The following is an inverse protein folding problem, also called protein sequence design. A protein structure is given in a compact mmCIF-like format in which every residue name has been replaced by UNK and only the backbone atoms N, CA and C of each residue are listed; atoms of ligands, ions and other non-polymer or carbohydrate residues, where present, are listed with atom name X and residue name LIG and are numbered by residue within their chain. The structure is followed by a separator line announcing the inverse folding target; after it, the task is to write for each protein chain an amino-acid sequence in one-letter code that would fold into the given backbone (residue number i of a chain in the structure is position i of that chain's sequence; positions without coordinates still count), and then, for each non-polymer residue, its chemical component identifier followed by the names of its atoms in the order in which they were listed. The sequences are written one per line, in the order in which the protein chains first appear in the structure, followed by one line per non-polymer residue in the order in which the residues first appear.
data_IF_898826931497
#
_entry.id   IF_898826931497
#
_cell.length_a   1.000
_cell.length_b   1.000
_cell.length_c   1.000
_cell.angle_alpha   90.00
_cell.angle_beta   90.00
_cell.angle_gamma   90.00
#
_symmetry.space_group_name_H-M   'P 1'
#
loop_
_entity.id
_entity.type
_entity.pdbx_description
1 polymer ?
#
# COMPACT_ATOMS: atom_id res chain seq x y z
N UNK A 1 -17.31 65.66 45.57
CA UNK A 1 -17.34 67.33 44.39
C UNK A 1 -16.02 66.94 43.88
N UNK A 2 -16.05 67.11 42.37
CA UNK A 2 -16.18 66.84 41.28
C UNK A 2 -14.48 67.03 40.71
N UNK A 3 -14.05 66.08 39.77
CA UNK A 3 -12.63 66.44 38.94
C UNK A 3 -12.15 65.74 38.63
N UNK A 4 -12.66 64.85 37.13
CA UNK A 4 -12.17 64.37 35.69
C UNK A 4 -10.40 64.86 35.76
N UNK A 5 -9.89 63.81 35.31
CA UNK A 5 -8.35 64.19 34.39
C UNK A 5 -8.76 63.46 32.94
N UNK A 6 -8.72 63.77 31.90
CA UNK A 6 -8.89 63.37 30.39
C UNK A 6 -7.39 62.85 29.58
N UNK A 7 -7.15 61.80 29.98
CA UNK A 7 -5.59 61.15 29.14
C UNK A 7 -5.95 60.37 28.31
N UNK A 8 -6.51 60.93 27.32
CA UNK A 8 -7.18 59.83 25.76
C UNK A 8 -6.71 60.98 24.64
N UNK A 9 -5.46 60.45 23.88
CA UNK A 9 -5.40 60.81 22.65
C UNK A 9 -3.18 60.19 22.56
N UNK A 10 -2.79 60.03 23.32
CA UNK A 10 -1.37 59.95 22.84
C UNK A 10 -1.13 58.12 23.25
N UNK A 11 -1.70 57.60 23.30
CA UNK A 11 -1.88 55.71 23.55
C UNK A 11 -1.97 55.13 22.56
N UNK A 12 -2.45 55.74 21.29
CA UNK A 12 -3.15 55.03 20.33
C UNK A 12 -2.40 55.50 19.28
N UNK A 13 -1.32 56.03 19.42
CA UNK A 13 -0.38 56.39 18.24
C UNK A 13 0.82 55.48 18.48
N UNK A 14 1.26 55.21 19.80
CA UNK A 14 2.24 53.65 19.36
C UNK A 14 1.93 52.37 19.07
N UNK A 15 0.40 51.97 19.69
CA UNK A 15 0.47 50.44 18.98
C UNK A 15 0.25 50.55 17.58
N UNK A 16 -0.08 51.54 16.93
CA UNK A 16 0.15 51.41 15.63
C UNK A 16 1.58 51.20 14.26
N UNK A 17 2.11 51.11 15.46
CA UNK A 17 4.06 51.24 14.66
C UNK A 17 4.60 49.88 15.17
N UNK A 18 3.84 49.18 15.99
CA UNK A 18 4.58 47.99 15.76
C UNK A 18 4.20 46.67 15.02
N UNK A 19 3.13 46.91 13.84
CA UNK A 19 2.63 45.88 13.22
C UNK A 19 3.73 45.20 11.67
N UNK A 20 4.65 46.07 11.49
CA UNK A 20 5.37 45.72 10.44
C UNK A 20 6.45 44.60 10.43
N UNK A 21 6.42 43.84 11.50
CA UNK A 21 7.13 43.13 11.24
C UNK A 21 7.11 41.64 11.34
N UNK A 22 6.38 41.22 10.54
CA UNK A 22 5.81 39.64 10.09
C UNK A 22 6.09 39.03 8.27
N UNK A 23 6.35 39.54 8.50
CA UNK A 23 7.04 39.30 6.70
C UNK A 23 8.12 37.62 6.98
N UNK A 24 6.94 36.28 6.76
CA UNK A 24 7.54 35.23 6.88
C UNK A 24 8.92 34.92 5.73
N UNK A 25 10.19 35.06 5.84
CA UNK A 25 10.70 34.66 4.36
C UNK A 25 9.86 32.75 3.68
N UNK A 26 9.67 32.93 2.82
CA UNK A 26 9.22 31.74 1.95
C UNK A 26 10.33 31.13 1.79
N UNK A 27 11.36 30.14 2.16
CA UNK A 27 12.60 29.86 1.47
C UNK A 27 11.81 28.89 0.11
N UNK A 28 12.27 29.48 -0.75
CA UNK A 28 12.29 29.01 -2.09
C UNK A 28 13.34 27.43 -2.05
N UNK A 29 12.91 26.51 -2.09
CA UNK A 29 14.22 25.13 -2.10
C UNK A 29 14.46 24.92 -3.30
N UNK A 30 15.58 25.09 -3.16
CA UNK A 30 16.32 24.67 -4.87
C UNK A 30 16.68 22.83 -4.71
N UNK A 31 15.83 22.02 -5.38
CA UNK A 31 16.33 20.71 -5.60
C UNK A 31 17.02 20.29 -7.02
N UNK A 32 18.36 19.61 -6.87
CA UNK A 32 18.59 19.28 -8.20
C UNK A 32 18.72 18.34 -8.40
N UNK A 33 18.05 17.27 -9.70
CA UNK A 33 17.84 16.39 -9.80
C UNK A 33 19.26 15.40 -10.45
N UNK A 34 19.30 14.30 -10.22
CA UNK A 34 20.49 14.00 -11.12
C UNK A 34 20.65 14.00 -12.22
N UNK A 35 19.80 14.39 -13.18
CA UNK A 35 19.89 14.76 -14.46
C UNK A 35 20.12 16.72 -14.40
N UNK A 36 20.37 16.52 -13.79
CA UNK A 36 20.78 18.15 -13.62
C UNK A 36 19.87 19.52 -13.68
N UNK A 37 18.80 18.90 -13.71
CA UNK A 37 17.53 19.52 -13.93
C UNK A 37 17.33 20.18 -12.50
N UNK A 38 16.56 21.61 -12.54
CA UNK A 38 16.60 22.43 -11.19
C UNK A 38 15.33 22.60 -10.96
N UNK A 39 14.47 22.31 -9.88
CA UNK A 39 13.17 22.37 -9.57
C UNK A 39 13.25 23.10 -8.16
N UNK A 40 12.14 24.64 -8.61
CA UNK A 40 12.45 25.04 -7.11
C UNK A 40 10.99 24.77 -6.71
N UNK A 41 11.15 24.37 -5.09
CA UNK A 41 9.68 24.47 -4.59
C UNK A 41 9.75 25.13 -3.00
N UNK A 42 8.68 25.37 -3.02
CA UNK A 42 7.79 26.16 -1.41
C UNK A 42 7.26 25.29 -0.70
N UNK A 43 8.11 23.97 -0.49
CA UNK A 43 7.50 23.50 0.74
C UNK A 43 8.91 22.85 1.42
N UNK A 44 9.33 22.87 2.10
CA UNK A 44 10.33 21.77 2.80
C UNK A 44 10.18 20.57 3.00
N UNK A 45 10.99 19.88 1.96
CA UNK A 45 11.20 18.36 2.43
C UNK A 45 11.71 18.03 3.48
N UNK A 46 11.10 17.49 4.45
CA UNK A 46 11.33 17.13 5.23
C UNK A 46 11.95 15.66 5.42
N UNK A 47 13.50 15.18 5.67
CA UNK A 47 14.45 14.56 4.93
C UNK A 47 13.80 12.63 5.50
N UNK A 48 12.61 12.32 5.48
CA UNK A 48 12.02 11.01 5.61
C UNK A 48 11.48 10.85 4.21
N UNK A 49 11.96 11.24 2.91
CA UNK A 49 11.88 11.18 1.35
C UNK A 49 13.22 10.70 0.69
N UNK A 50 14.24 10.58 1.41
CA UNK A 50 14.99 10.14 0.79
C UNK A 50 15.38 8.31 1.26
N UNK A 51 14.20 7.55 1.29
CA UNK A 51 14.31 6.26 1.71
C UNK A 51 13.67 5.20 0.63
N UNK A 52 13.58 5.96 -0.76
CA UNK A 52 12.75 5.76 -1.87
C UNK A 52 13.78 5.00 -3.44
N UNK A 53 14.88 5.21 -3.31
CA UNK A 53 15.92 4.88 -4.17
C UNK A 53 16.62 4.09 -3.83
N UNK A 54 16.68 3.27 -2.73
CA UNK A 54 18.11 1.96 -2.77
C UNK A 54 17.37 0.58 -2.20
N UNK A 55 16.03 0.37 -2.77
CA UNK A 55 15.98 -1.23 -2.70
C UNK A 55 15.62 -1.66 -3.90
N UNK A 56 16.91 -1.84 -4.86
CA UNK A 56 17.09 -2.96 -5.89
C UNK A 56 17.95 -4.08 -5.60
N UNK A 57 18.14 -5.32 -5.14
CA UNK A 57 18.46 -6.78 -5.03
C UNK A 57 17.56 -7.65 -5.25
N UNK A 58 17.54 -8.27 -6.04
CA UNK A 58 16.22 -8.78 -6.10
C UNK A 58 15.92 -8.28 -8.07
N UNK A 59 16.11 -9.51 -8.95
CA UNK A 59 15.47 -9.26 -10.47
C UNK A 59 14.23 -8.52 -10.28
N UNK A 60 14.25 -6.94 -10.63
CA UNK A 60 12.86 -6.21 -10.98
C UNK A 60 12.33 -6.71 -12.42
N UNK A 61 10.66 -7.25 -11.76
CA UNK A 61 10.47 -7.39 -13.35
C UNK A 61 9.79 -5.85 -14.08
N UNK A 62 9.51 -6.12 -15.29
CA UNK A 62 9.33 -4.32 -15.67
C UNK A 62 8.79 -4.03 -15.38
N UNK A 63 9.00 -2.93 -14.81
CA UNK A 63 8.36 -1.72 -14.00
C UNK A 63 6.93 -1.67 -14.75
N UNK A 64 5.75 -1.37 -13.76
CA UNK A 64 4.35 -1.30 -14.66
C UNK A 64 4.77 0.02 -15.09
N UNK A 65 4.09 -0.12 -16.55
CA UNK A 65 3.80 1.14 -17.07
C UNK A 65 3.05 2.21 -16.72
N UNK A 66 3.62 3.03 -16.44
CA UNK A 66 3.60 4.34 -15.29
C UNK A 66 1.97 4.82 -15.83
N UNK A 67 0.80 4.62 -15.40
CA UNK A 67 -0.51 4.87 -15.43
C UNK A 67 -0.73 6.34 -15.69
N UNK A 68 -1.29 6.41 -16.49
CA UNK A 68 -1.48 8.47 -16.34
C UNK A 68 -2.30 8.65 -15.58
N UNK A 69 -1.63 10.17 -14.61
CA UNK A 69 -1.57 10.50 -13.61
C UNK A 69 -3.25 11.10 -13.20
N UNK A 70 -4.33 10.89 -14.37
CA UNK A 70 -5.50 11.02 -13.11
C UNK A 70 -6.05 9.77 -13.32
N UNK A 71 -6.10 8.92 -13.95
CA UNK A 71 -5.83 7.51 -13.81
C UNK A 71 -5.21 6.80 -12.31
N UNK A 72 -3.79 7.40 -12.53
CA UNK A 72 -3.40 7.06 -10.94
C UNK A 72 -4.19 7.77 -9.45
N UNK A 73 -4.14 9.07 -9.74
CA UNK A 73 -5.46 9.19 -8.70
C UNK A 73 -6.24 8.75 -8.36
N UNK A 74 -7.31 8.42 -9.46
CA UNK A 74 -8.68 7.56 -9.48
C UNK A 74 -8.61 6.31 -8.78
N UNK A 75 -7.70 5.77 -9.15
CA UNK A 75 -7.19 4.05 -8.96
C UNK A 75 -6.64 4.07 -7.36
N UNK A 76 -5.82 5.18 -6.90
CA UNK A 76 -5.24 5.24 -5.64
C UNK A 76 -6.45 5.89 -4.62
N UNK A 77 -7.38 6.65 -4.77
CA UNK A 77 -8.62 6.62 -4.13
C UNK A 77 -10.06 6.06 -3.56
N UNK A 78 -10.21 5.62 -4.85
CA UNK A 78 -11.31 4.35 -5.40
C UNK A 78 -10.54 2.78 -6.06
N UNK A 79 -9.59 2.33 -5.06
CA UNK A 79 -9.21 1.18 -5.98
C UNK A 79 -9.97 0.04 -6.54
N UNK A 80 -9.96 -0.78 -7.01
CA UNK A 80 -10.65 -1.69 -7.94
C UNK A 80 -10.34 -2.85 -7.57
N UNK A 81 -10.64 -3.89 -6.88
CA UNK A 81 -10.74 -5.37 -6.50
C UNK A 81 -11.92 -6.28 -6.64
N UNK A 82 -11.80 -7.61 -7.66
CA UNK A 82 -12.72 -8.12 -8.71
C UNK A 82 -11.84 -9.85 -7.80
N UNK A 83 -13.42 -10.14 -6.97
CA UNK A 83 -13.47 -11.40 -6.45
C UNK A 83 -13.91 -12.55 -7.49
N UNK A 84 -13.52 -13.26 -7.88
CA UNK A 84 -13.61 -14.48 -8.81
C UNK A 84 -13.28 -15.85 -8.47
N UNK A 85 -13.72 -16.94 -9.15
CA UNK A 85 -13.62 -18.25 -8.70
C UNK A 85 -13.07 -19.17 -10.13
N UNK A 86 -12.84 -20.48 -9.81
CA UNK A 86 -12.83 -21.08 -11.00
C UNK A 86 -14.08 -21.41 -12.01
N UNK A 87 -14.08 -22.08 -13.16
CA UNK A 87 -15.88 -22.19 -13.73
C UNK A 87 -16.74 -21.19 -13.67
N UNK A 88 -16.49 -19.58 -13.42
CA UNK A 88 -17.83 -18.40 -13.40
C UNK A 88 -17.55 -17.78 -14.67
N UNK A 89 -18.50 -17.75 -15.74
CA UNK A 89 -18.94 -17.23 -16.44
C UNK A 89 -19.01 -15.69 -16.00
N UNK A 90 -19.68 -14.96 -15.12
CA UNK A 90 -19.76 -14.04 -14.75
C UNK A 90 -18.73 -13.16 -14.41
N UNK A 91 -17.94 -14.30 -14.09
CA UNK A 91 -16.25 -13.20 -13.52
C UNK A 91 -15.55 -12.96 -14.91
N UNK A 92 -15.87 -13.89 -16.08
CA UNK A 92 -15.43 -13.35 -17.27
C UNK A 92 -15.43 -11.94 -17.76
N UNK A 93 -17.40 -12.29 -17.48
CA UNK A 93 -17.82 -10.75 -18.37
C UNK A 93 -17.25 -9.73 -17.24
N UNK A 94 -17.68 -9.78 -16.26
CA UNK A 94 -16.88 -8.70 -15.52
C UNK A 94 -15.61 -8.31 -15.99
N UNK A 95 -14.26 -9.13 -15.63
CA UNK A 95 -12.76 -8.72 -16.38
C UNK A 95 -13.03 -8.05 -17.82
N UNK A 96 -13.94 -8.43 -18.77
CA UNK A 96 -13.61 -7.72 -19.67
C UNK A 96 -14.57 -6.84 -19.24
N UNK A 97 -15.52 -6.30 -18.84
CA UNK A 97 -16.09 -4.98 -18.51
C UNK A 97 -15.12 -4.01 -18.05
N UNK A 98 -14.06 -4.28 -17.21
CA UNK A 98 -13.14 -3.38 -16.21
C UNK A 98 -12.21 -3.44 -17.29
N UNK A 99 -11.92 -4.43 -18.25
CA UNK A 99 -10.79 -4.82 -18.70
C UNK A 99 -10.97 -3.38 -20.51
N UNK A 100 -12.12 -3.31 -21.19
CA UNK A 100 -12.35 -2.78 -21.69
C UNK A 100 -12.54 -1.24 -21.75
N UNK A 101 -13.35 -0.82 -20.42
CA UNK A 101 -12.96 0.61 -19.57
C UNK A 101 -11.84 1.26 -19.47
N UNK A 102 -10.65 -0.32 -19.36
CA UNK A 102 -9.42 0.47 -18.86
C UNK A 102 -9.02 0.92 -17.87
N UNK A 103 -9.89 0.13 -16.21
CA UNK A 103 -9.94 0.21 -15.29
C UNK A 103 -8.90 -1.02 -14.57
N UNK A 104 -8.22 -0.14 -13.86
CA UNK A 104 -6.88 -1.15 -12.99
C UNK A 104 -7.82 -1.57 -11.85
N UNK A 105 -7.20 -2.78 -12.21
CA UNK A 105 -8.06 -3.57 -10.85
C UNK A 105 -6.83 -4.88 -10.21
N UNK A 106 -7.14 -5.03 -9.45
CA UNK A 106 -6.94 -6.21 -8.87
C UNK A 106 -7.39 -7.41 -8.46
N UNK A 107 -6.59 -8.71 -8.80
CA UNK A 107 -7.47 -9.98 -8.34
C UNK A 107 -7.59 -10.92 -7.90
N UNK A 108 -8.82 -11.26 -7.41
CA UNK A 108 -8.70 -12.24 -5.84
C UNK A 108 -9.92 -13.40 -6.40
N UNK A 109 -9.25 -14.59 -6.41
CA UNK A 109 -9.58 -15.91 -6.64
C UNK A 109 -9.80 -16.65 -5.85
N UNK A 110 -10.70 -17.24 -5.66
CA UNK A 110 -11.98 -18.05 -4.50
C UNK A 110 -10.82 -19.60 -5.43
N UNK A 111 -10.40 -20.39 -4.01
CA UNK A 111 -10.09 -21.53 -4.35
C UNK A 111 -10.02 -22.77 -3.98
N UNK A 112 -9.99 -22.69 -2.32
CA UNK A 112 -9.94 -22.87 -0.98
C UNK A 112 -10.67 -23.02 -0.19
N UNK A 113 -11.21 -23.50 0.43
CA UNK A 113 -12.46 -23.90 1.53
C UNK A 113 -12.00 -22.20 2.44
N UNK A 114 -10.80 -21.63 3.02
CA UNK A 114 -10.04 -20.75 3.37
C UNK A 114 -10.70 -19.50 2.96
N UNK A 115 -10.49 -19.66 1.40
CA UNK A 115 -10.90 -18.42 0.23
C UNK A 115 -12.66 -18.63 0.66
N UNK A 116 -13.36 -18.95 0.81
CA UNK A 116 -14.63 -19.16 0.64
C UNK A 116 -15.54 -19.13 2.11
N UNK A 117 -14.67 -19.03 3.24
CA UNK A 117 -14.72 -18.49 4.41
C UNK A 117 -14.49 -16.75 4.34
N UNK A 118 -13.26 -16.47 4.03
CA UNK A 118 -12.95 -15.65 3.53
C UNK A 118 -13.90 -14.31 3.07
N UNK A 119 -14.47 -14.76 1.75
CA UNK A 119 -15.59 -14.39 0.84
C UNK A 119 -16.73 -14.34 1.42
N UNK A 120 -17.19 -15.31 2.73
CA UNK A 120 -18.48 -15.03 3.12
C UNK A 120 -18.28 -14.16 4.36
N UNK A 121 -16.78 -13.92 4.81
CA UNK A 121 -17.09 -12.95 5.57
C UNK A 121 -16.81 -11.24 5.14
N UNK A 122 -16.68 -11.61 3.46
CA UNK A 122 -16.59 -10.36 2.86
C UNK A 122 -17.73 -9.90 2.47
N UNK A 123 -18.74 -10.60 1.29
CA UNK A 123 -20.47 -10.31 1.17
C UNK A 123 -21.22 -10.80 1.66
N UNK A 124 -20.66 -11.49 2.82
CA UNK A 124 -22.20 -12.16 3.90
C UNK A 124 -22.32 -13.53 3.10
N UNK A 125 -21.89 -13.84 1.95
CA UNK A 125 -22.19 -14.95 1.27
C UNK A 125 -21.11 -14.79 0.10
N UNK A 126 -21.47 -16.50 -0.36
CA UNK A 126 -20.56 -17.16 -1.30
C UNK A 126 -20.36 -16.87 -2.73
N UNK A 127 -21.23 -15.51 -3.09
CA UNK A 127 -22.10 -15.48 -4.62
C UNK A 127 -20.65 -14.81 -4.99
N UNK A 128 -20.29 -14.93 -6.41
CA UNK A 128 -19.56 -14.41 -7.59
C UNK A 128 -19.94 -13.96 -8.75
N UNK A 129 -19.13 -12.72 -9.18
CA UNK A 129 -18.57 -12.10 -8.65
C UNK A 129 -18.26 -11.22 -7.74
N UNK A 130 -18.01 -10.69 -7.43
CA UNK A 130 -18.12 -9.55 -6.53
C UNK A 130 -16.99 -8.51 -6.86
N UNK A 131 -17.38 -7.36 -6.30
CA UNK A 131 -16.44 -6.28 -7.10
C UNK A 131 -16.39 -5.30 -5.79
N UNK A 132 -15.20 -4.87 -5.34
CA UNK A 132 -14.96 -3.68 -4.48
C UNK A 132 -14.33 -2.57 -5.95
N UNK A 133 -14.92 -1.28 -5.07
CA UNK A 133 -14.90 -0.16 -5.69
C UNK A 133 -14.47 0.62 -4.41
N UNK A 134 -13.13 1.56 -4.45
CA UNK A 134 -13.06 1.83 -2.94
C UNK A 134 -13.89 1.12 -1.99
N UNK A 135 -14.39 2.13 -1.06
CA UNK A 135 -14.98 1.68 -0.19
C UNK A 135 -16.49 0.77 -0.10
N UNK A 136 -17.02 0.61 -1.18
CA UNK A 136 -17.96 0.10 -2.24
C UNK A 136 -17.96 -1.49 -2.61
N UNK A 137 -19.24 -1.92 -1.84
CA UNK A 137 -18.82 -3.24 -2.76
C UNK A 137 -19.90 -3.91 -3.42
N UNK A 138 -19.84 -4.69 -4.11
CA UNK A 138 -21.10 -4.78 -5.50
C UNK A 138 -20.80 -6.23 -5.63
N UNK A 139 -21.89 -6.96 -5.43
CA UNK A 139 -22.36 -8.34 -5.40
C UNK A 139 -22.75 -8.86 -6.51
N UNK A 140 -22.73 -9.95 -7.51
CA UNK A 140 -23.23 -10.16 -8.42
C UNK A 140 -22.84 -9.38 -9.56
N UNK A 141 -22.70 -10.08 -10.96
CA UNK A 141 -22.23 -9.20 -11.98
C UNK A 141 -23.77 -8.36 -12.55
N UNK A 142 -23.28 -7.48 -12.45
CA UNK A 142 -24.77 -6.57 -12.89
C UNK A 142 -24.05 -4.91 -14.10
N UNK A 143 -23.78 -5.18 -15.63
CA UNK A 143 -22.96 -4.17 -16.28
C UNK A 143 -23.35 -2.43 -15.68
N UNK A 144 -24.77 -2.43 -16.19
CA UNK A 144 -25.02 -1.23 -15.79
C UNK A 144 -25.07 -0.63 -14.45
N UNK A 145 -24.78 -0.85 -13.41
CA UNK A 145 -25.01 -0.88 -12.14
C UNK A 145 -22.89 -0.29 -11.72
N UNK A 146 -22.37 -1.50 -12.29
CA UNK A 146 -21.19 -1.39 -12.26
C UNK A 146 -20.19 0.08 -12.50
N UNK A 147 -21.27 -0.44 -14.08
CA UNK A 147 -20.36 0.77 -14.94
C UNK A 147 -21.15 2.58 -14.44
N UNK A 148 -22.36 2.54 -13.54
CA UNK A 148 -22.38 3.71 -12.56
C UNK A 148 -21.81 3.73 -11.53
N UNK A 149 -21.35 3.12 -11.03
CA UNK A 149 -20.35 3.42 -9.69
C UNK A 149 -19.05 3.13 -10.38
N UNK A 150 -18.33 2.79 -11.35
CA UNK A 150 -17.13 3.22 -11.73
C UNK A 150 -17.09 4.89 -12.48
N UNK A 151 -18.27 5.29 -13.01
CA UNK A 151 -18.47 6.81 -13.33
C UNK A 151 -18.16 7.67 -11.95
N UNK A 152 -19.14 7.70 -11.12
CA UNK A 152 -19.36 7.94 -9.84
C UNK A 152 -17.82 8.27 -9.19
N UNK A 153 -17.28 7.00 -9.17
CA UNK A 153 -15.73 7.12 -8.69
C UNK A 153 -14.92 7.85 -9.52
N UNK A 154 -15.25 8.48 -10.94
CA UNK A 154 -14.11 9.22 -11.93
C UNK A 154 -13.52 8.42 -12.95
N UNK A 155 -13.49 7.01 -12.65
CA UNK A 155 -12.74 6.02 -13.53
C UNK A 155 -13.46 7.04 -15.39
N UNK A 156 -12.47 6.94 -16.27
CA UNK A 156 -12.83 7.17 -17.34
C UNK A 156 -13.79 6.20 -18.30
N UNK A 157 -14.68 6.31 -18.83
CA UNK A 157 -15.73 5.55 -19.88
C UNK A 157 -15.40 5.04 -21.12
N UNK A 158 -13.77 5.40 -21.34
CA UNK A 158 -13.07 4.81 -22.44
C UNK A 158 -11.37 4.60 -22.03
N UNK A 159 -10.72 3.40 -22.01
CA UNK A 159 -9.83 3.24 -21.93
C UNK A 159 -8.75 4.45 -21.91
N UNK A 160 -7.68 4.55 -20.88
CA UNK A 160 -6.86 5.81 -21.05
C UNK A 160 -5.46 4.41 -20.95
N UNK A 161 -5.36 3.17 -20.70
CA UNK A 161 -4.41 2.48 -20.39
C UNK A 161 -3.59 2.50 -21.59
N UNK A 162 -1.98 3.01 -21.10
CA UNK A 162 -0.86 2.69 -22.22
C UNK A 162 -1.14 1.28 -22.94
N UNK A 163 -0.51 1.40 -24.03
CA UNK A 163 -0.80 0.17 -25.47
C UNK A 163 0.45 -1.07 -24.67
N UNK A 164 1.22 -1.27 -23.43
CA UNK A 164 1.54 -2.34 -22.82
C UNK A 164 1.35 -2.71 -21.58
N UNK A 165 0.26 -1.51 -20.87
CA UNK A 165 -0.24 -2.21 -19.92
C UNK A 165 -0.78 -3.47 -19.41
N UNK A 166 -0.71 -4.46 -18.73
CA UNK A 166 -0.65 -5.37 -17.79
C UNK A 166 -1.73 -5.73 -16.92
N UNK A 167 -2.65 -6.38 -16.89
CA UNK A 167 -3.48 -6.36 -15.71
C UNK A 167 -2.49 -7.27 -14.62
N UNK A 168 -2.40 -7.05 -13.27
CA UNK A 168 -1.30 -7.83 -12.57
C UNK A 168 -1.90 -9.18 -12.23
N UNK A 169 -1.30 -10.31 -12.18
CA UNK A 169 -1.89 -11.24 -12.45
C UNK A 169 -2.60 -11.54 -10.72
N UNK A 170 -4.12 -12.62 -11.21
CA UNK A 170 -5.09 -12.98 -10.11
C UNK A 170 -4.49 -13.73 -8.86
N UNK A 171 -4.46 -13.51 -7.44
CA UNK A 171 -4.15 -13.68 -6.28
C UNK A 171 -5.20 -14.64 -5.91
N UNK A 172 -4.79 -15.62 -4.70
CA UNK A 172 -5.60 -16.47 -3.79
C UNK A 172 -5.93 -15.12 -3.06
N UNK A 173 -7.14 -15.35 -2.59
CA UNK A 173 -7.93 -14.43 -1.92
C UNK A 173 -7.43 -14.35 -0.53
N UNK A 174 -6.99 -15.57 -0.14
CA UNK A 174 -6.45 -15.51 1.18
C UNK A 174 -4.80 -16.30 0.54
N UNK A 175 -3.74 -15.39 1.18
CA UNK A 175 -2.09 -15.60 1.10
C UNK A 175 -2.22 -17.09 1.60
N UNK A 176 -2.02 -17.79 1.09
CA UNK A 176 -1.43 -19.33 1.10
C UNK A 176 -0.19 -18.45 1.64
N UNK A 177 0.74 -18.59 3.10
CA UNK A 177 2.22 -18.18 3.38
C UNK A 177 3.02 -19.53 2.53
N UNK A 178 3.14 -18.80 1.86
CA UNK A 178 4.48 -19.20 0.77
C UNK A 178 5.49 -19.24 1.84
N UNK A 179 6.10 -20.00 2.49
CA UNK A 179 7.28 -20.19 3.67
C UNK A 179 8.32 -19.59 2.95
N UNK A 180 8.86 -18.14 3.52
CA UNK A 180 9.74 -17.49 3.30
C UNK A 180 10.94 -18.72 3.00
N UNK A 181 11.20 -18.77 1.81
CA UNK A 181 12.78 -19.60 1.76
C UNK A 181 12.95 -19.19 3.27
N UNK A 182 12.86 -20.31 4.23
CA UNK A 182 13.73 -20.49 5.73
C UNK A 182 15.38 -20.42 5.22
N UNK A 183 15.76 -19.18 5.56
CA UNK A 183 16.66 -18.79 5.31
C UNK A 183 17.67 -20.20 5.67
N UNK A 184 18.44 -20.79 4.86
CA UNK A 184 18.94 -22.14 5.15
C UNK A 184 20.20 -22.21 6.24
N UNK A 185 19.16 -22.13 7.78
CA UNK A 185 19.84 -22.65 8.68
C UNK A 185 21.55 -23.06 8.32
N UNK A 186 22.62 -22.53 8.70
CA UNK A 186 23.60 -23.43 7.90
C UNK A 186 24.08 -24.51 8.78
N UNK A 187 24.40 -25.44 7.26
CA UNK A 187 24.84 -26.96 7.98
C UNK A 187 25.32 -26.81 9.13
N UNK A 188 24.49 -27.59 10.00
CA UNK A 188 24.74 -27.91 11.11
C UNK A 188 26.04 -28.68 11.01
N UNK A 189 27.57 -28.71 11.37
CA UNK A 189 28.26 -29.21 11.03
C UNK A 189 28.43 -30.26 12.33
N UNK A 190 28.66 -31.32 12.07
CA UNK A 190 27.79 -32.88 12.64
C UNK A 190 29.39 -32.62 13.29
N UNK A 191 28.92 -32.02 14.70
CA UNK A 191 29.82 -32.44 16.05
C UNK A 191 30.24 -34.05 15.76
N UNK A 192 31.33 -34.67 15.69
CA UNK A 192 31.81 -35.48 15.83
C UNK A 192 31.59 -36.11 17.42
N UNK A 193 31.54 -37.79 17.01
CA UNK A 193 30.74 -38.36 17.40
C UNK A 193 32.02 -38.18 18.68
N UNK A 194 31.52 -37.97 20.04
CA UNK A 194 32.00 -37.80 21.47
C UNK A 194 32.85 -39.21 21.73
N UNK A 195 34.01 -39.60 21.92
CA UNK A 195 34.77 -40.85 22.90
C UNK A 195 33.62 -41.28 23.72
N UNK A 196 33.25 -42.60 23.71
CA UNK A 196 32.49 -43.23 25.17
C UNK A 196 33.27 -42.97 26.16
N UNK A 197 32.66 -42.69 27.77
CA UNK A 197 33.24 -42.48 28.81
C UNK A 197 33.94 -44.01 29.06
N UNK A 198 35.24 -43.74 29.33
CA UNK A 198 36.25 -45.12 30.33
C UNK A 198 35.59 -45.49 31.23
N UNK A 199 35.33 -46.69 31.45
CA UNK A 199 35.14 -47.01 32.57
C UNK A 199 35.82 -47.53 33.42
N UNK A 200 35.64 -46.67 34.59
CA UNK A 200 36.54 -47.13 36.17
C UNK A 200 36.54 -48.13 36.57
N UNK A 201 37.98 -48.15 37.25
CA UNK A 201 38.41 -49.49 37.66
C UNK A 201 37.56 -49.31 39.09
N UNK A 202 36.71 -50.82 39.31
CA UNK A 202 35.84 -50.92 40.43
C UNK A 202 36.92 -51.04 41.70
N UNK A 203 36.27 -50.29 42.73
CA UNK A 203 37.24 -50.29 44.02
C UNK A 203 36.88 -51.79 44.94
N UNK A 204 37.54 -52.48 45.65
CA UNK A 204 37.18 -53.86 45.47
C UNK A 204 36.59 -53.65 47.32
N UNK A 205 36.59 -52.12 47.90
CA UNK A 205 35.95 -52.02 49.22
C UNK A 205 34.96 -51.55 50.07
N UNK A 206 33.78 -51.44 48.55
CA UNK A 206 32.27 -52.24 49.00
C UNK A 206 31.80 -51.19 50.21
N UNK A 207 31.47 -49.80 50.23
CA UNK A 207 30.85 -48.64 50.68
C UNK A 207 30.41 -47.68 50.44
N UNK A 208 28.82 -47.36 50.15
CA UNK A 208 28.35 -46.22 50.04
C UNK A 208 27.15 -45.88 50.79
N UNK A 209 27.11 -44.59 51.45
CA UNK A 209 26.67 -43.64 51.98
C UNK A 209 24.95 -43.22 51.24
#
# INVERSE_FOLDING_TARGET
MSGAAPAGKHAVATALLLAAGLCSAQAVYRSVGPDGRVTFSDRPITSDTQAATTASRGGIPPAPTALPYELRQTAGRFPVTLYTGSDCAPCDSARQLLAARGVPFSERTVQSNEDIEALRRLSGDNSLPVVTIGGQRLKGFAPGEWTQYLDSAGYPRSSQLPAGYRMPPAQPLVAVRTAEPTEAAPPRTAAAPAPAPARAPSNPAGIVF
#
